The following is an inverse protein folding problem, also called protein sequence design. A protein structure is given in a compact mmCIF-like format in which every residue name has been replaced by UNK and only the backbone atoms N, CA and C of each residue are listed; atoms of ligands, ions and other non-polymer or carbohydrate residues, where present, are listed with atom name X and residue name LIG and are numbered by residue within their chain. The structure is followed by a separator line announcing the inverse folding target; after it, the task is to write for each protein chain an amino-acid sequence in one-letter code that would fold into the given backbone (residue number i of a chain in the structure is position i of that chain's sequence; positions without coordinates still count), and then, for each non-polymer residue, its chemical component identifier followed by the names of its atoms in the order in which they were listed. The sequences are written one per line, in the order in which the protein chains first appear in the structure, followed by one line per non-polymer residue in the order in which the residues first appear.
data_IF_015183358606
#
_entry.id   IF_015183358606
#
_cell.length_a   1.000
_cell.length_b   1.000
_cell.length_c   1.000
_cell.angle_alpha   90.00
_cell.angle_beta   90.00
_cell.angle_gamma   90.00
#
_symmetry.space_group_name_H-M   'P 1'
#
loop_
_entity.id
_entity.type
_entity.pdbx_description
1 polymer ?
#
# COMPACT_ATOMS: atom_id res chain seq x y z
N UNK A 1 -3.51 15.10 25.99
CA UNK A 1 -3.19 13.65 25.86
C UNK A 1 -2.22 13.52 24.50
N UNK A 2 -1.29 14.20 24.38
CA UNK A 2 -0.79 13.74 23.12
C UNK A 2 -0.12 12.57 22.87
N UNK A 3 -1.43 11.89 21.74
CA UNK A 3 -0.97 10.38 21.66
C UNK A 3 0.81 10.82 21.17
N UNK A 4 1.75 10.01 21.93
CA UNK A 4 3.51 10.23 21.06
C UNK A 4 3.48 8.78 20.22
N UNK A 5 3.72 9.25 19.24
CA UNK A 5 3.85 8.67 17.91
C UNK A 5 5.38 8.28 18.00
N UNK A 6 5.79 7.93 18.77
CA UNK A 6 7.22 7.40 19.05
C UNK A 6 7.38 5.67 18.39
N UNK A 7 7.87 5.65 17.51
CA UNK A 7 8.05 4.19 16.44
C UNK A 7 9.09 3.59 17.10
N UNK A 8 8.84 2.75 17.49
CA UNK A 8 10.52 1.93 18.25
C UNK A 8 11.41 1.43 16.61
N UNK A 9 12.55 1.78 17.20
CA UNK A 9 13.64 1.22 15.95
C UNK A 9 13.63 0.33 15.37
N UNK A 10 13.03 -0.63 15.83
CA UNK A 10 12.86 -2.45 14.94
C UNK A 10 11.57 -2.19 14.51
N UNK A 11 10.44 -1.46 14.58
CA UNK A 11 9.23 -1.53 13.84
C UNK A 11 10.00 -0.42 12.90
N UNK A 12 10.83 0.61 12.45
CA UNK A 12 11.33 1.44 11.53
C UNK A 12 11.69 0.68 10.56
N UNK A 13 12.58 -0.58 10.34
CA UNK A 13 12.94 -1.11 9.25
C UNK A 13 11.60 -1.95 9.07
N UNK A 14 10.08 -2.14 9.34
CA UNK A 14 9.26 -2.79 8.31
C UNK A 14 8.54 -1.86 7.95
N UNK A 15 8.62 -0.64 8.09
CA UNK A 15 7.85 0.74 7.90
C UNK A 15 9.02 1.00 6.38
N UNK A 16 9.72 0.90 6.78
CA UNK A 16 10.89 1.09 5.27
C UNK A 16 10.80 -0.01 4.35
N UNK A 17 10.46 -1.30 4.57
CA UNK A 17 10.12 -2.72 3.40
C UNK A 17 8.71 -2.43 3.07
N UNK A 18 7.45 -1.79 4.10
CA UNK A 18 6.31 -1.33 3.50
C UNK A 18 6.18 -0.46 2.67
N UNK A 19 6.83 0.70 2.73
CA UNK A 19 7.01 2.00 1.86
C UNK A 19 7.53 1.23 0.69
N UNK A 20 9.14 0.39 0.38
CA UNK A 20 9.33 -0.20 -0.61
C UNK A 20 8.74 -0.99 -1.54
N UNK A 21 8.11 -2.08 -1.01
CA UNK A 21 6.48 -2.89 -1.70
C UNK A 21 5.87 -1.59 -2.44
N UNK A 22 5.13 -0.49 -1.18
CA UNK A 22 4.58 -0.02 -2.45
C UNK A 22 4.86 0.32 -3.37
N UNK A 23 6.01 1.63 -3.02
CA UNK A 23 6.59 2.12 -4.79
C UNK A 23 6.61 0.98 -5.65
N UNK A 24 7.17 0.04 -5.01
CA UNK A 24 7.49 -0.91 -6.62
C UNK A 24 6.60 -2.05 -6.98
N UNK A 25 5.70 -2.36 -6.14
CA UNK A 25 4.26 -3.03 -6.63
C UNK A 25 3.12 -2.11 -6.66
N UNK A 26 2.83 -1.71 -6.18
CA UNK A 26 0.95 -1.20 -5.71
C UNK A 26 1.69 0.31 -6.46
N UNK A 27 2.28 1.42 -6.44
CA UNK A 27 2.06 2.44 -7.23
C UNK A 27 2.10 2.09 -8.73
N UNK A 28 2.75 0.75 -9.18
CA UNK A 28 2.64 0.63 -10.79
C UNK A 28 1.26 0.54 -11.40
N UNK A 29 0.91 -0.48 -10.42
CA UNK A 29 -0.43 -0.91 -10.24
C UNK A 29 -1.54 -0.27 -10.62
N UNK A 30 -1.40 0.70 -9.74
CA UNK A 30 -2.73 1.91 -9.65
C UNK A 30 -2.36 3.04 -10.78
N UNK A 31 -0.82 2.93 -11.76
CA UNK A 31 -1.01 3.54 -12.68
C UNK A 31 -1.34 3.19 -13.85
N UNK A 32 -1.35 1.92 -14.09
CA UNK A 32 -2.04 0.75 -14.86
C UNK A 32 -3.53 0.90 -14.76
N UNK A 33 -4.18 0.57 -13.62
CA UNK A 33 -5.67 0.55 -13.40
C UNK A 33 -6.34 1.63 -12.43
N UNK A 34 -6.40 2.71 -12.48
CA UNK A 34 -6.73 4.02 -11.65
C UNK A 34 -7.72 3.92 -10.38
N UNK A 35 -8.74 2.67 -11.11
CA UNK A 35 -10.20 2.88 -10.94
C UNK A 35 -10.22 1.28 -10.53
N UNK A 36 -9.73 -0.06 -10.58
CA UNK A 36 -9.86 -1.56 -10.82
C UNK A 36 -10.92 -1.96 -9.08
N UNK A 37 -10.14 -0.72 -8.09
CA UNK A 37 -10.48 -1.22 -6.96
C UNK A 37 -12.12 -0.62 -6.50
N UNK A 38 -12.89 0.44 -7.43
CA UNK A 38 -13.79 0.78 -7.39
C UNK A 38 -14.54 0.36 -8.70
N UNK A 39 -14.29 -0.80 -9.33
CA UNK A 39 -15.03 -1.44 -10.59
C UNK A 39 -15.95 -2.45 -9.62
N UNK A 40 -17.00 -2.48 -10.01
CA UNK A 40 -18.18 -3.43 -9.59
C UNK A 40 -18.40 -4.87 -10.26
N UNK A 41 -17.26 -4.67 -11.38
CA UNK A 41 -17.11 -6.47 -11.94
C UNK A 41 -15.50 -7.42 -11.50
N UNK A 42 -16.73 -8.18 -11.15
CA UNK A 42 -15.83 -9.21 -10.49
C UNK A 42 -14.62 -9.64 -10.76
N UNK A 43 -14.87 -9.55 -12.28
CA UNK A 43 -13.69 -10.32 -13.42
C UNK A 43 -12.57 -9.48 -13.08
N UNK A 44 -12.23 -7.99 -12.82
CA UNK A 44 -11.28 -7.06 -12.56
C UNK A 44 -10.53 -7.27 -10.88
N UNK A 45 -11.47 -7.85 -10.23
CA UNK A 45 -10.93 -7.93 -9.18
C UNK A 45 -10.03 -9.62 -8.71
N UNK A 46 -10.46 -10.42 -9.69
CA UNK A 46 -9.40 -11.50 -9.68
C UNK A 46 -7.80 -11.22 -10.31
N UNK A 47 -7.78 -9.92 -10.89
CA UNK A 47 -6.21 -9.86 -11.78
C UNK A 47 -5.24 -8.68 -10.81
N UNK A 48 -5.93 -8.14 -9.68
CA UNK A 48 -5.34 -7.34 -8.32
C UNK A 48 -4.93 -8.70 -7.74
#
# INVERSE_FOLDING_TARGET
MAWDFSTDPEFQTKLDWIQQFCDEKVEPLHRVFPHAVRWPNDAVRGYV
#
